data_IF_046694818468
#
_entry.id   IF_046694818468
#
_cell.length_a   1.000
_cell.length_b   1.000
_cell.length_c   1.000
_cell.angle_alpha   90.00
_cell.angle_beta   90.00
_cell.angle_gamma   90.00
#
_symmetry.space_group_name_H-M   'P 1'
#
loop_
_entity.id
_entity.type
_entity.pdbx_description
1 polymer ?
#
# COMPACT_ATOMS: atom_id res chain seq x y z
N UNK A 1 10.74 -4.14 14.24
CA UNK A 1 9.60 -4.13 12.74
C UNK A 1 8.79 -3.15 12.58
N UNK A 2 9.55 -2.08 11.72
CA UNK A 2 8.59 -0.93 11.32
C UNK A 2 7.56 -1.32 10.79
N UNK A 3 6.81 -0.35 11.55
CA UNK A 3 4.74 -0.19 11.73
C UNK A 3 4.48 1.28 11.08
N UNK A 4 3.39 0.81 9.57
CA UNK A 4 3.36 1.86 9.12
C UNK A 4 1.35 2.32 9.70
N UNK A 5 1.32 3.46 10.09
CA UNK A 5 -0.58 4.10 10.66
C UNK A 5 -0.04 5.01 9.81
N UNK A 6 -1.66 5.36 9.49
CA UNK A 6 -2.59 6.72 8.53
C UNK A 6 -3.26 6.74 9.80
N UNK A 7 -3.03 7.88 9.93
CA UNK A 7 -3.73 9.40 10.59
C UNK A 7 -5.06 10.27 9.18
N UNK A 8 -6.03 10.34 9.91
CA UNK A 8 -6.93 11.69 9.27
C UNK A 8 -7.05 12.70 10.65
N UNK A 9 -6.81 14.05 10.00
CA UNK A 9 -6.66 15.09 10.36
C UNK A 9 -8.11 15.46 10.02
N UNK A 10 -8.83 16.27 11.58
CA UNK A 10 -9.88 16.66 11.09
C UNK A 10 -10.18 17.87 10.46
N UNK A 11 -9.08 18.53 10.03
CA UNK A 11 -9.04 19.26 8.36
C UNK A 11 -9.36 18.87 7.37
N UNK A 12 -8.96 17.14 7.28
CA UNK A 12 -9.03 16.47 6.12
C UNK A 12 -7.50 16.13 5.54
N UNK A 13 -6.51 16.37 5.96
CA UNK A 13 -4.82 16.39 5.93
C UNK A 13 -4.82 14.78 6.75
N UNK A 14 -4.35 14.03 6.04
CA UNK A 14 -3.57 12.41 5.71
C UNK A 14 -2.23 12.37 6.62
N UNK A 15 -1.92 11.86 7.85
CA UNK A 15 -0.88 11.72 8.18
C UNK A 15 -0.24 10.25 8.25
N UNK A 16 0.76 9.97 7.23
CA UNK A 16 1.66 8.76 7.44
C UNK A 16 2.48 8.39 7.99
N UNK A 17 2.27 7.56 9.33
CA UNK A 17 3.53 7.52 10.28
C UNK A 17 4.38 6.15 9.96
N UNK A 18 5.70 6.21 10.18
CA UNK A 18 6.89 5.29 10.15
C UNK A 18 7.31 5.33 11.21
N UNK A 19 6.98 3.67 12.10
CA UNK A 19 8.34 3.58 13.59
C UNK A 19 9.43 3.53 13.06
N UNK A 20 10.63 3.83 13.79
CA UNK A 20 12.17 3.59 13.23
C UNK A 20 12.75 2.32 14.34
N UNK A 21 11.51 2.34 15.28
CA UNK A 21 12.37 0.81 16.41
C UNK A 21 12.86 1.98 17.35
N UNK A 22 13.41 2.83 17.32
CA UNK A 22 14.19 3.34 18.45
C UNK A 22 13.40 4.85 19.19
N UNK A 23 12.18 5.13 19.37
CA UNK A 23 11.02 5.65 19.86
C UNK A 23 11.56 7.02 18.87
N UNK A 24 11.66 7.09 17.80
CA UNK A 24 11.37 8.17 16.70
C UNK A 24 9.94 7.44 15.48
N UNK A 25 9.66 8.74 15.29
CA UNK A 25 8.33 8.26 14.06
C UNK A 25 8.66 9.27 13.40
N UNK A 26 8.52 8.96 11.85
CA UNK A 26 8.54 9.91 10.86
C UNK A 26 7.54 9.81 10.25
N UNK A 27 6.53 11.22 10.08
CA UNK A 27 6.09 11.65 9.63
C UNK A 27 5.50 12.74 7.98
N UNK A 28 4.51 12.03 7.28
CA UNK A 28 4.15 12.27 5.90
C UNK A 28 3.09 13.41 5.56
N UNK A 29 3.12 13.85 5.73
CA UNK A 29 1.79 15.14 5.85
C UNK A 29 1.77 15.41 4.51
N UNK A 30 -0.07 14.69 4.17
CA UNK A 30 -0.60 14.90 3.06
C UNK A 30 -1.51 15.99 2.66
N UNK A 31 -1.58 16.98 2.08
CA UNK A 31 -2.71 18.09 2.08
C UNK A 31 -4.59 17.35 1.65
N UNK A 32 -5.56 17.80 1.93
CA UNK A 32 -6.34 17.55 2.22
C UNK A 32 -7.33 17.28 0.88
N UNK A 33 -7.12 16.03 0.53
CA UNK A 33 -7.84 15.35 -0.69
C UNK A 33 -8.99 15.96 -1.93
N UNK A 34 -8.94 17.25 -1.51
CA UNK A 34 -10.19 17.68 -2.31
C UNK A 34 -9.58 18.09 -3.76
N UNK A 35 -8.43 17.95 -3.89
CA UNK A 35 -8.22 18.37 -5.63
C UNK A 35 -7.98 17.21 -5.82
N UNK A 36 -8.32 17.18 -7.78
CA UNK A 36 -8.19 15.58 -8.37
C UNK A 36 -6.44 16.50 -9.21
N UNK A 37 -5.41 15.67 -8.70
CA UNK A 37 -3.90 15.47 -8.79
C UNK A 37 -3.44 15.07 -8.33
N UNK A 38 -2.21 15.02 -8.43
CA UNK A 38 -0.99 13.83 -8.01
C UNK A 38 -0.85 14.13 -6.58
N UNK A 39 -1.03 12.94 -6.41
CA UNK A 39 -0.77 13.38 -4.42
C UNK A 39 0.99 13.55 -3.57
N UNK A 40 1.05 14.61 -3.43
CA UNK A 40 2.69 15.11 -2.88
C UNK A 40 2.42 15.05 -1.65
N UNK A 41 3.59 14.80 -0.98
CA UNK A 41 3.89 15.37 0.78
C UNK A 41 4.04 16.34 0.38
N UNK A 42 3.38 17.33 1.40
CA UNK A 42 3.54 18.87 1.81
C UNK A 42 4.57 18.88 2.70
N UNK A 43 4.74 17.92 3.67
CA UNK A 43 5.80 17.95 5.07
C UNK A 43 6.40 16.68 4.77
N UNK A 44 7.63 16.20 5.68
CA UNK A 44 8.67 15.23 5.78
C UNK A 44 9.52 15.09 7.11
N UNK A 45 8.66 15.16 8.10
CA UNK A 45 9.58 15.45 9.65
C UNK A 45 9.80 14.02 10.11
N UNK A 46 10.60 13.85 11.25
CA UNK A 46 10.73 12.96 12.43
C UNK A 46 10.96 13.63 13.77
N UNK A 47 10.19 12.61 14.49
CA UNK A 47 9.88 13.31 15.57
C UNK A 47 10.04 11.98 17.09
N UNK A 48 10.53 12.69 18.04
CA UNK A 48 10.59 11.57 18.98
C UNK A 48 8.90 11.16 19.20
N UNK A 49 8.45 10.06 19.66
CA UNK A 49 7.30 9.88 19.97
C UNK A 49 7.01 10.20 21.81
N UNK A 50 5.78 10.61 21.99
CA UNK A 50 5.71 11.48 23.10
C UNK A 50 4.39 10.49 23.55
N UNK A 51 4.29 10.23 24.42
CA UNK A 51 2.98 9.37 25.39
C UNK A 51 2.72 8.40 24.36
N UNK A 52 2.19 8.60 22.73
CA UNK A 52 1.75 7.77 22.31
C UNK A 52 1.56 7.91 20.87
N UNK A 53 1.30 7.20 19.44
CA UNK A 53 1.54 7.67 17.98
C UNK A 53 0.15 8.56 17.94
N UNK A 54 -0.93 8.43 18.33
CA UNK A 54 -2.13 9.64 18.49
C UNK A 54 -1.90 10.64 18.78
N UNK A 55 -0.97 10.76 19.86
CA UNK A 55 -0.62 11.85 20.88
C UNK A 55 0.42 12.59 19.71
N UNK A 56 1.15 11.96 19.66
CA UNK A 56 2.69 12.55 19.11
C UNK A 56 2.29 13.66 17.75
N UNK A 57 1.32 13.10 17.08
CA UNK A 57 0.48 13.51 15.57
C UNK A 57 -0.29 14.57 15.62
N UNK A 58 -1.42 14.30 17.03
CA UNK A 58 -2.06 15.22 17.64
C UNK A 58 -1.29 16.84 17.87
N UNK A 59 -0.08 16.61 18.65
CA UNK A 59 0.67 17.72 19.47
C UNK A 59 1.31 17.77 17.99
N UNK A 60 2.11 17.43 17.11
CA UNK A 60 3.02 17.81 15.99
C UNK A 60 2.05 18.53 15.02
N UNK A 61 0.80 18.45 14.74
CA UNK A 61 0.05 19.16 13.81
C UNK A 61 -0.42 20.42 14.64
N UNK A 62 -0.41 20.58 16.16
CA UNK A 62 -1.07 21.84 16.59
C UNK A 62 0.01 22.97 16.91
N UNK A 63 1.03 22.50 16.86
CA UNK A 63 2.57 23.15 16.73
C UNK A 63 2.70 23.50 15.38
N UNK A 64 2.76 22.69 14.41
CA UNK A 64 3.05 23.45 13.09
C UNK A 64 2.05 24.07 12.35
N UNK A 65 0.75 24.23 12.99
CA UNK A 65 -0.57 25.27 12.61
C UNK A 65 -0.24 26.37 13.44
N UNK A 66 0.76 26.87 14.69
CA UNK A 66 0.96 27.74 15.60
C UNK A 66 -0.89 27.69 16.37
N UNK A 67 -1.26 27.03 16.46
CA UNK A 67 -2.21 27.05 17.06
C UNK A 67 -2.23 27.51 18.88
N UNK A 68 -3.08 27.55 19.45
CA UNK A 68 -2.50 27.58 20.73
C UNK A 68 -2.56 26.27 21.40
N UNK A 69 -1.94 26.04 22.67
CA UNK A 69 -1.28 24.50 23.08
C UNK A 69 -2.74 23.77 23.55
N UNK A 70 -3.94 25.02 24.28
CA UNK A 70 -4.87 24.61 24.43
C UNK A 70 -6.24 23.84 23.16
N UNK A 71 -6.05 24.18 22.07
CA UNK A 71 -6.03 23.51 20.94
C UNK A 71 -5.77 22.20 20.79
N UNK A 72 -6.79 21.24 20.74
CA UNK A 72 -6.29 20.13 20.36
C UNK A 72 -7.19 19.57 19.49
N UNK A 73 -5.86 19.24 18.29
CA UNK A 73 -6.60 18.63 16.79
C UNK A 73 -6.86 17.38 17.04
N UNK A 74 -8.09 17.10 16.52
CA UNK A 74 -8.63 15.74 16.76
C UNK A 74 -7.82 15.08 15.40
N UNK A 75 -7.28 13.91 15.64
CA UNK A 75 -6.60 13.10 14.83
C UNK A 75 -7.63 11.57 15.09
N UNK A 76 -7.74 11.01 13.89
CA UNK A 76 -8.35 9.69 14.12
C UNK A 76 -7.50 8.24 13.03
N UNK A 77 -7.09 7.41 13.65
CA UNK A 77 -6.55 6.57 12.96
C UNK A 77 -7.45 6.05 11.93
N UNK A 78 -6.77 5.82 10.98
CA UNK A 78 -7.69 5.16 9.80
C UNK A 78 -7.56 3.55 9.71
N UNK A 79 -8.65 3.01 9.47
CA UNK A 79 -8.48 1.48 9.09
C UNK A 79 -7.24 0.96 8.41
N UNK A 80 -6.67 -0.31 8.40
CA UNK A 80 -5.53 -0.76 7.24
C UNK A 80 -6.56 -0.89 6.24
N UNK A 81 -7.95 -1.38 5.99
CA UNK A 81 -8.35 -1.40 4.81
C UNK A 81 -9.63 -0.83 4.84
N UNK A 82 -10.57 -0.59 3.60
CA UNK A 82 -11.69 0.12 3.66
C UNK A 82 -11.40 1.61 2.47
N UNK A 83 -12.21 2.01 1.59
CA UNK A 83 -12.75 2.68 0.72
C UNK A 83 -11.05 4.08 1.06
N UNK A 84 -10.80 4.56 2.19
CA UNK A 84 -10.07 5.55 2.61
C UNK A 84 -9.20 4.87 3.79
N UNK A 85 -9.19 3.62 3.83
CA UNK A 85 -7.74 2.93 4.89
C UNK A 85 -6.29 3.05 4.30
N UNK A 86 -5.75 2.85 5.42
CA UNK A 86 -3.99 2.84 5.13
C UNK A 86 -3.58 2.48 3.58
N UNK A 87 -4.34 1.17 3.31
CA UNK A 87 -3.80 -0.07 2.06
C UNK A 87 -4.49 1.23 0.83
N UNK A 88 -5.35 1.59 0.54
CA UNK A 88 -6.26 2.52 -0.53
C UNK A 88 -5.38 3.89 -0.49
N UNK A 89 -4.69 4.21 0.91
CA UNK A 89 -3.97 5.40 0.84
C UNK A 89 -2.43 5.10 0.09
N UNK A 90 -1.67 3.95 0.11
CA UNK A 90 -0.37 3.86 -0.17
C UNK A 90 -0.73 3.33 -1.09
N UNK A 91 -1.43 2.86 -2.41
CA UNK A 91 -2.08 2.86 -3.52
C UNK A 91 -1.69 4.33 -3.98
N UNK A 92 -2.58 4.93 -3.82
CA UNK A 92 -2.48 6.43 -4.43
C UNK A 92 -0.91 6.95 -4.65
N UNK A 93 -0.17 7.26 -3.17
CA UNK A 93 0.91 7.37 -3.23
C UNK A 93 2.03 7.17 -3.79
N UNK A 94 2.06 5.56 -4.28
CA UNK A 94 2.85 4.97 -4.78
C UNK A 94 3.52 5.57 -5.77
N UNK A 95 2.82 6.60 -6.56
CA UNK A 95 3.54 7.46 -7.59
C UNK A 95 4.50 8.16 -7.26
N UNK A 96 4.76 8.91 -5.99
CA UNK A 96 5.21 9.52 -5.10
C UNK A 96 6.50 9.50 -4.63
N UNK A 97 6.10 7.83 -4.22
CA UNK A 97 7.10 7.20 -3.76
C UNK A 97 7.97 5.66 -4.09
N UNK A 98 8.42 5.69 -5.52
CA UNK A 98 9.50 4.84 -5.67
C UNK A 98 10.03 4.69 -4.87
N UNK A 99 9.77 3.67 -3.69
CA UNK A 99 10.30 3.12 -2.71
C UNK A 99 11.11 2.40 -2.76
N UNK A 100 12.04 2.12 -3.56
CA UNK A 100 13.27 0.92 -3.78
C UNK A 100 13.90 1.32 -2.69
N UNK A 101 13.45 0.36 -1.18
CA UNK A 101 14.18 0.16 -0.54
C UNK A 101 15.15 -1.12 -1.13
N UNK A 102 16.00 -0.85 -1.65
CA UNK A 102 16.93 -1.75 -2.06
C UNK A 102 17.69 -2.53 -0.70
N UNK A 103 16.94 -3.11 0.56
CA UNK A 103 17.74 -3.58 0.95
C UNK A 103 16.79 -5.61 0.98
N UNK A 104 17.87 -5.89 -0.03
CA UNK A 104 17.92 -7.53 -0.56
C UNK A 104 17.65 -8.10 1.20
N UNK A 105 16.48 -9.08 1.05
CA UNK A 105 16.07 -10.60 1.65
C UNK A 105 14.69 -10.02 2.11
N UNK A 106 14.23 -8.88 2.37
CA UNK A 106 12.62 -9.32 2.75
C UNK A 106 11.66 -8.14 2.73
N UNK A 107 10.54 -8.72 2.28
CA UNK A 107 9.23 -7.66 1.78
C UNK A 107 9.27 -6.48 0.55
N UNK A 108 10.73 -6.77 -0.20
CA UNK A 108 10.66 -5.17 -1.12
C UNK A 108 9.64 -5.89 -2.79
N UNK A 109 9.91 -7.13 -2.93
CA UNK A 109 9.38 -7.66 -4.19
C UNK A 109 7.46 -7.34 -3.71
N UNK A 110 6.71 -7.96 -2.83
CA UNK A 110 5.32 -7.95 -2.51
C UNK A 110 5.21 -6.04 -2.75
N UNK A 111 5.59 -5.47 -2.28
CA UNK A 111 5.47 -3.56 -2.71
C UNK A 111 5.31 -3.70 -4.47
N UNK A 112 6.63 -4.26 -4.90
CA UNK A 112 6.40 -3.91 -7.01
C UNK A 112 5.59 -4.54 -6.77
N UNK A 113 5.14 -5.91 -6.56
CA UNK A 113 4.05 -6.72 -7.25
C UNK A 113 2.52 -6.06 -6.95
N UNK A 114 2.48 -5.03 -5.48
CA UNK A 114 1.58 -4.50 -5.14
C UNK A 114 1.45 -3.42 -5.90
N UNK A 115 2.30 -2.48 -6.70
CA UNK A 115 1.97 -1.51 -7.30
C UNK A 115 1.69 -1.78 -8.96
N UNK A 116 2.36 -2.97 -9.61
CA UNK A 116 1.96 -3.50 -10.50
C UNK A 116 0.17 -3.80 -10.73
N UNK A 117 0.01 -4.88 -9.47
CA UNK A 117 -1.24 -5.05 -9.77
C UNK A 117 -2.37 -3.83 -9.80
N UNK A 118 -2.25 -2.96 -9.05
CA UNK A 118 -2.94 -1.51 -9.14
C UNK A 118 -3.00 -0.93 -10.03
N UNK A 119 -1.31 -0.93 -11.32
CA UNK A 119 -1.81 -0.43 -12.35
C UNK A 119 -2.58 -1.43 -13.39
N UNK A 120 -2.75 -2.46 -13.28
CA UNK A 120 -3.75 -3.43 -14.19
C UNK A 120 -4.79 -3.59 -14.15
N UNK A 121 -5.44 -2.81 -12.90
CA UNK A 121 -6.49 -2.35 -12.84
C UNK A 121 -7.46 -0.92 -13.64
N UNK A 122 -6.62 0.05 -13.42
CA UNK A 122 -6.81 1.46 -14.26
C UNK A 122 -6.70 1.05 -15.70
N UNK A 123 -5.81 0.47 -16.03
CA UNK A 123 -5.18 0.19 -17.97
C UNK A 123 -6.60 -0.86 -18.50
N UNK A 124 -7.53 -1.28 -17.47
CA UNK A 124 -8.25 -2.04 -18.51
C UNK A 124 -10.01 -1.70 -17.97
N UNK A 125 -10.63 -0.69 -18.38
CA UNK A 125 -11.70 0.10 -18.61
C UNK A 125 -12.15 -0.73 -19.92
N UNK A 126 -11.90 -2.11 -20.03
CA UNK A 126 -12.78 -2.68 -21.31
C UNK A 126 -12.84 -4.65 -20.44
N UNK A 127 -14.12 -4.60 -20.16
CA UNK A 127 -14.80 -5.50 -19.94
C UNK A 127 -13.93 -6.84 -19.97
N UNK A 128 -14.47 -7.36 -19.12
CA UNK A 128 -13.87 -9.47 -19.13
C UNK A 128 -12.79 -9.33 -17.94
N UNK A 129 -13.39 -10.72 -16.99
CA UNK A 129 -13.21 -11.51 -15.48
C UNK A 129 -11.46 -10.87 -15.32
N UNK A 130 -11.01 -10.47 -14.08
CA UNK A 130 -9.97 -10.51 -13.76
C UNK A 130 -9.01 -12.09 -13.74
N UNK A 131 -8.72 -12.14 -14.56
CA UNK A 131 -7.66 -13.43 -14.91
C UNK A 131 -6.14 -13.21 -14.34
N UNK A 132 -5.91 -12.36 -13.41
CA UNK A 132 -4.74 -12.17 -12.82
C UNK A 132 -4.58 -12.98 -11.59
N UNK A 133 -3.91 -13.58 -12.02
CA UNK A 133 -2.78 -14.75 -11.51
C UNK A 133 -1.59 -14.55 -11.04
N UNK A 134 -1.92 -15.07 -9.65
CA UNK A 134 -0.49 -14.69 -8.38
C UNK A 134 0.35 -15.93 -8.03
N UNK A 135 1.30 -16.17 -8.33
CA UNK A 135 2.10 -17.36 -8.70
C UNK A 135 3.32 -16.87 -7.01
N UNK A 136 2.48 -18.18 -6.08
CA UNK A 136 3.81 -18.31 -4.64
C UNK A 136 4.78 -19.36 -4.53
N UNK A 137 5.86 -18.95 -4.41
CA UNK A 137 6.68 -20.30 -4.24
C UNK A 137 6.08 -20.86 -2.67
N UNK A 138 5.97 -22.14 -2.49
CA UNK A 138 5.70 -22.58 -1.56
C UNK A 138 6.53 -22.34 -0.52
N UNK A 139 6.27 -22.22 0.43
CA UNK A 139 7.02 -21.61 2.03
C UNK A 139 7.69 -20.34 2.48
N UNK A 140 7.39 -19.36 1.00
CA UNK A 140 7.13 -18.09 1.44
C UNK A 140 5.27 -17.62 1.95
N UNK A 141 5.90 -17.11 2.87
CA UNK A 141 5.02 -16.34 3.92
C UNK A 141 4.87 -14.94 3.17
N UNK A 142 3.27 -14.58 2.75
CA UNK A 142 2.70 -13.72 2.35
C UNK A 142 2.87 -12.52 3.61
N UNK A 143 2.89 -11.00 3.67
CA UNK A 143 2.49 -10.03 4.38
C UNK A 143 0.96 -9.80 4.58
N UNK A 144 0.36 -9.60 6.10
CA UNK A 144 -0.94 -9.32 6.06
C UNK A 144 -1.78 -8.51 4.85
N UNK A 145 -0.74 -7.65 4.88
CA UNK A 145 -1.11 -6.77 3.56
C UNK A 145 -1.45 -7.31 2.34
N UNK A 146 -0.11 -7.91 1.72
CA UNK A 146 -0.32 -8.70 0.51
C UNK A 146 -2.00 -10.03 0.41
N UNK A 147 -1.92 -10.74 1.41
CA UNK A 147 -2.95 -11.39 1.53
C UNK A 147 -4.44 -10.31 1.50
N UNK A 148 -4.74 -9.49 2.23
CA UNK A 148 -5.79 -8.30 1.95
C UNK A 148 -5.82 -8.22 0.59
N UNK A 149 -4.87 -7.96 -0.34
CA UNK A 149 -4.70 -7.53 -1.94
C UNK A 149 -5.09 -8.52 -2.19
N UNK A 150 -5.15 -10.01 -2.33
CA UNK A 150 -5.34 -11.18 -3.12
C UNK A 150 -7.03 -11.11 -3.29
N UNK A 151 -7.34 -11.04 -1.85
CA UNK A 151 -8.59 -11.28 -1.23
C UNK A 151 -9.69 -10.12 -2.13
N UNK A 152 -9.16 -8.51 -1.97
CA UNK A 152 -9.90 -8.21 -2.22
C UNK A 152 -9.71 -7.54 -3.37
N UNK A 153 -9.05 -8.09 -4.21
CA UNK A 153 -8.89 -7.40 -5.91
C UNK A 153 -9.32 -9.27 -6.63
N UNK A 154 -9.54 -10.71 -6.19
CA UNK A 154 -9.68 -11.23 -6.46
C UNK A 154 -8.72 -12.06 -7.14
N UNK A 155 -7.78 -12.06 -6.67
CA UNK A 155 -6.55 -12.30 -7.63
C UNK A 155 -6.01 -13.81 -7.08
N UNK A 156 -6.05 -14.50 -8.61
CA UNK A 156 -6.37 -15.85 -8.25
C UNK A 156 -4.56 -15.90 -7.86
N UNK A 157 -4.52 -16.32 -6.28
CA UNK A 157 -3.31 -17.87 -6.05
C UNK A 157 -2.62 -19.15 -6.53
N UNK A 158 -1.16 -18.71 -7.16
CA UNK A 158 -1.22 -20.22 -7.53
C UNK A 158 0.49 -20.44 -6.63
N UNK A 159 0.01 -21.73 -5.67
CA UNK A 159 1.66 -22.42 -5.35
C UNK A 159 2.50 -23.04 -6.43
N UNK A 160 3.95 -23.06 -6.40
CA UNK A 160 4.57 -23.52 -7.28
C UNK A 160 6.15 -23.68 -6.01
N UNK A 161 6.27 -25.39 -6.01
CA UNK A 161 7.33 -25.64 -5.22
C UNK A 161 8.94 -25.32 -6.24
N UNK A 162 8.72 -25.60 -7.54
CA UNK A 162 10.46 -25.31 -7.74
C UNK A 162 10.03 -24.49 -9.83
N UNK A 163 11.10 -24.43 -10.00
CA UNK A 163 11.05 -23.82 -11.98
C UNK A 163 9.88 -24.95 -12.53
N UNK A 164 10.50 -25.48 -12.73
CA UNK A 164 9.64 -26.72 -13.62
C UNK A 164 8.16 -27.06 -12.82
N UNK A 165 7.64 -27.04 -12.19
CA UNK A 165 6.43 -26.42 -11.47
C UNK A 165 5.56 -25.08 -12.09
N UNK A 166 6.86 -24.59 -11.72
CA UNK A 166 5.94 -23.36 -12.41
C UNK A 166 5.65 -22.43 -13.58
N UNK A 167 6.86 -23.24 -14.65
CA UNK A 167 6.45 -23.63 -16.18
C UNK A 167 5.68 -24.50 -16.36
N UNK A 168 5.38 -25.48 -15.12
CA UNK A 168 4.38 -26.33 -16.10
C UNK A 168 2.89 -25.63 -16.12
N UNK A 169 2.72 -24.91 -14.66
CA UNK A 169 1.56 -23.97 -14.99
C UNK A 169 1.37 -22.96 -15.59
N UNK A 170 2.17 -21.88 -15.69
CA UNK A 170 2.15 -21.16 -16.87
C UNK A 170 1.86 -21.79 -17.93
N UNK A 171 2.46 -22.82 -18.38
CA UNK A 171 2.14 -23.57 -19.91
C UNK A 171 0.82 -23.90 -19.74
N UNK A 172 -0.01 -24.44 -18.67
CA UNK A 172 -1.07 -24.29 -18.63
C UNK A 172 -2.51 -23.94 -18.41
N UNK A 173 -2.02 -22.34 -17.80
CA UNK A 173 -2.51 -21.36 -18.23
C UNK A 173 -2.65 -20.43 -19.14
N UNK A 174 -1.84 -20.61 -20.16
CA UNK A 174 -1.78 -20.26 -21.38
C UNK A 174 -2.19 -20.95 -22.10
N UNK A 175 -2.56 -22.28 -22.29
CA UNK A 175 -2.96 -23.20 -23.20
C UNK A 175 -4.93 -23.26 -23.04
N UNK A 176 -5.33 -22.98 -21.38
CA UNK A 176 -6.78 -22.50 -21.05
C UNK A 176 -6.91 -20.92 -21.80
N UNK A 177 -6.22 -20.54 -21.63
CA UNK A 177 -6.86 -18.85 -22.11
C UNK A 177 -6.65 -18.97 -23.58
N UNK A 178 -5.88 -19.86 -24.46
CA UNK A 178 -5.99 -20.30 -25.95
C UNK A 178 -7.34 -20.88 -26.56
N UNK A 179 -7.79 -21.85 -25.66
CA UNK A 179 -8.74 -22.15 -25.68
C UNK A 179 -9.98 -21.48 -25.71
N UNK A 180 -9.86 -21.04 -24.41
CA UNK A 180 -11.18 -20.14 -24.55
C UNK A 180 -10.95 -18.43 -25.23
N UNK A 181 -10.05 -18.18 -25.49
CA UNK A 181 -9.64 -16.77 -26.34
C UNK A 181 -8.84 -17.44 -28.02
N UNK A 182 -9.26 -18.14 -28.68
CA UNK A 182 -8.41 -18.30 -29.94
C UNK A 182 -7.92 -17.24 -30.62
N UNK A 183 -8.40 -15.99 -30.51
CA UNK A 183 -7.90 -14.68 -31.00
C UNK A 183 -6.95 -13.87 -30.34
N UNK A 184 -6.28 -14.92 -29.17
CA UNK A 184 -5.63 -13.56 -28.24
C UNK A 184 -4.08 -13.81 -29.23
N UNK A 185 -3.36 -13.07 -29.22
CA UNK A 185 -2.30 -12.96 -29.45
C UNK A 185 -1.30 -12.63 -28.32
N UNK A 186 -0.25 -13.09 -28.07
CA UNK A 186 0.55 -13.03 -26.56
C UNK A 186 1.45 -12.25 -27.28
#
# INVERSE_FOLDING_TARGET
METMTLFRVEDGREVLTEEDGANNVTLYIFPSRTQAGEVEAEMIDTVKLDGGLEETVSKYITELDRLPLQTRIHVEKAPITGLTGLFNFLVEICAFYNVIRLKEETRGGEYLELCQILRMKDSRMVRQESDVNYFNKVGNVHSTMLNLLLDSKEIMLRDFNDKDDLCQQIEELVRLIHREHPNFRA
#
